data_IF_092017961441
#
_entry.id   IF_092017961441
#
_cell.length_a   1.000
_cell.length_b   1.000
_cell.length_c   1.000
_cell.angle_alpha   90.00
_cell.angle_beta   90.00
_cell.angle_gamma   90.00
#
_symmetry.space_group_name_H-M   'P 1'
#
loop_
_entity.id
_entity.type
_entity.pdbx_description
1 polymer ?
#
# COMPACT_ATOMS: atom_id res chain seq x y z
N UNK A 1 -26.32 13.87 21.91
CA UNK A 1 -25.20 13.43 21.57
C UNK A 1 -23.78 14.41 21.49
N UNK A 2 -23.37 14.17 22.83
CA UNK A 2 -22.18 15.05 23.21
C UNK A 2 -20.98 14.34 22.10
N UNK A 3 -20.42 15.00 21.24
CA UNK A 3 -19.10 14.31 20.44
C UNK A 3 -18.30 14.82 21.77
N UNK A 4 -17.74 13.83 22.59
CA UNK A 4 -16.74 14.51 22.67
C UNK A 4 -15.54 13.49 21.75
N UNK A 5 -15.02 15.01 21.58
CA UNK A 5 -13.93 14.88 20.62
C UNK A 5 -12.77 15.23 21.92
N UNK A 6 -11.67 13.94 21.47
CA UNK A 6 -10.50 13.60 22.07
C UNK A 6 -9.87 15.35 22.33
N UNK A 7 -9.73 15.49 23.70
CA UNK A 7 -9.16 16.68 24.62
C UNK A 7 -8.05 16.79 24.44
N UNK A 8 -6.96 16.15 23.94
CA UNK A 8 -5.46 16.20 24.27
C UNK A 8 -5.41 15.21 24.79
N UNK A 9 -6.23 14.63 25.54
CA UNK A 9 -5.84 13.71 26.76
C UNK A 9 -4.68 12.66 25.92
N UNK A 10 -3.67 12.09 26.17
CA UNK A 10 -3.03 10.70 25.90
C UNK A 10 -3.35 9.36 26.16
N UNK A 11 -4.11 9.07 27.37
CA UNK A 11 -4.11 8.19 28.34
C UNK A 11 -5.03 7.23 27.13
N UNK A 12 -5.54 7.24 26.16
CA UNK A 12 -5.98 6.44 25.19
C UNK A 12 -5.04 6.29 24.10
N UNK A 13 -4.25 7.49 23.51
CA UNK A 13 -3.16 6.54 22.60
C UNK A 13 -2.19 5.39 23.62
N UNK A 14 -1.52 5.77 24.47
CA UNK A 14 -0.85 4.92 25.59
C UNK A 14 -1.53 3.61 25.58
N UNK A 15 -2.74 3.32 25.34
CA UNK A 15 -3.66 2.42 25.49
C UNK A 15 -3.48 1.69 24.52
N UNK A 16 -3.71 2.39 23.30
CA UNK A 16 -3.71 1.96 21.77
C UNK A 16 -2.26 1.15 21.40
N UNK A 17 -1.09 2.34 21.82
CA UNK A 17 0.04 2.28 20.94
C UNK A 17 0.88 0.90 20.81
N UNK A 18 0.53 0.15 22.18
CA UNK A 18 0.99 -1.23 21.93
C UNK A 18 0.67 -2.45 21.19
N UNK A 19 -0.83 -1.90 20.80
CA UNK A 19 -1.52 -2.96 19.74
C UNK A 19 -1.20 -2.70 18.23
N UNK A 20 -0.97 -1.34 18.33
CA UNK A 20 -0.36 -1.04 16.41
C UNK A 20 1.22 -1.46 17.07
N UNK A 21 1.81 -1.83 17.74
CA UNK A 21 3.72 -2.13 17.21
C UNK A 21 3.40 -3.86 17.77
N UNK A 22 2.45 -4.09 17.99
CA UNK A 22 2.28 -5.76 18.33
C UNK A 22 1.40 -6.43 16.71
N UNK A 23 1.00 -5.57 16.14
CA UNK A 23 0.64 -6.01 14.70
C UNK A 23 1.40 -6.10 13.65
N UNK A 24 2.74 -5.49 14.36
CA UNK A 24 3.85 -5.53 12.82
C UNK A 24 4.17 -6.78 12.45
N UNK A 25 3.73 -7.48 11.71
CA UNK A 25 3.93 -9.33 11.09
C UNK A 25 4.05 -9.15 9.82
N UNK A 26 5.06 -8.83 9.02
CA UNK A 26 5.69 -8.96 8.02
C UNK A 26 5.20 -10.60 7.10
N UNK A 27 5.24 -11.45 8.08
CA UNK A 27 4.96 -12.58 7.68
C UNK A 27 3.44 -12.75 7.25
N UNK A 28 2.58 -12.56 8.11
CA UNK A 28 1.38 -12.29 8.13
C UNK A 28 0.38 -11.64 6.89
N UNK A 29 1.21 -10.09 6.69
CA UNK A 29 1.34 -9.72 5.27
C UNK A 29 1.67 -10.15 4.35
N UNK A 30 2.81 -10.86 4.56
CA UNK A 30 3.42 -11.67 3.19
C UNK A 30 2.28 -13.03 2.91
N UNK A 31 2.30 -13.65 3.28
CA UNK A 31 0.91 -14.53 3.60
C UNK A 31 -0.57 -14.13 2.82
N UNK A 32 -1.02 -12.92 3.18
CA UNK A 32 -1.80 -12.74 2.67
C UNK A 32 -1.74 -12.13 1.22
N UNK A 33 -0.55 -11.57 0.95
CA UNK A 33 0.04 -11.26 -0.27
C UNK A 33 -0.01 -12.29 -1.32
N UNK A 34 -0.01 -13.68 -0.79
CA UNK A 34 0.34 -14.56 -1.77
C UNK A 34 -1.48 -14.86 -2.25
N UNK A 35 -2.09 -14.70 -1.44
CA UNK A 35 -3.80 -14.51 -1.84
C UNK A 35 -3.73 -13.50 -3.30
N UNK A 36 -3.25 -11.97 -3.04
CA UNK A 36 -3.44 -11.44 -4.27
C UNK A 36 -2.88 -11.49 -5.32
N UNK A 37 -1.62 -12.32 -4.94
CA UNK A 37 -0.10 -12.74 -5.86
C UNK A 37 -1.30 -13.79 -7.21
N UNK A 38 -1.86 -14.74 -6.12
CA UNK A 38 -2.81 -15.78 -6.91
C UNK A 38 -3.92 -14.79 -7.43
N UNK A 39 -4.76 -14.23 -7.20
CA UNK A 39 -5.51 -13.38 -8.09
C UNK A 39 -5.06 -12.82 -9.42
N UNK A 40 -3.86 -11.83 -9.27
CA UNK A 40 -3.13 -11.74 -9.91
C UNK A 40 -2.36 -12.07 -11.14
N UNK A 41 -1.93 -13.17 -11.17
CA UNK A 41 -1.41 -14.84 -11.78
C UNK A 41 -2.83 -15.33 -12.63
N UNK A 42 -4.03 -14.99 -12.21
CA UNK A 42 -5.14 -15.73 -12.62
C UNK A 42 -5.41 -14.52 -13.72
N UNK A 43 -5.25 -13.01 -13.78
CA UNK A 43 -5.86 -11.91 -14.54
C UNK A 43 -4.70 -11.53 -15.59
N UNK A 44 -3.47 -12.22 -15.44
CA UNK A 44 -2.42 -11.25 -16.04
C UNK A 44 -2.86 -11.35 -17.51
N UNK A 45 -1.54 -9.83 -18.11
CA UNK A 45 -1.92 -9.20 -19.74
C UNK A 45 -3.82 -8.90 -19.42
N UNK A 46 -4.31 -8.66 -18.50
CA UNK A 46 -5.38 -7.84 -18.28
C UNK A 46 -5.32 -6.80 -17.70
N UNK A 47 -6.11 -5.41 -18.00
CA UNK A 47 -6.71 -4.75 -17.05
C UNK A 47 -7.05 -5.24 -15.45
N UNK A 48 -6.12 -4.87 -14.93
CA UNK A 48 -7.14 -5.14 -13.33
C UNK A 48 -7.22 -3.66 -12.84
N UNK A 49 -8.50 -3.76 -12.35
CA UNK A 49 -8.69 -2.33 -10.84
C UNK A 49 -8.13 -2.24 -9.65
N UNK A 50 -6.55 -1.63 -9.64
CA UNK A 50 -5.97 -1.93 -8.87
C UNK A 50 -6.66 -1.45 -7.44
N UNK A 51 -7.04 -0.23 -7.66
CA UNK A 51 -7.60 0.15 -6.34
C UNK A 51 -9.03 -0.84 -5.53
N UNK A 52 -9.60 -1.73 -6.19
CA UNK A 52 -10.69 -2.32 -5.75
C UNK A 52 -9.68 -4.13 -5.03
N UNK A 53 -9.05 -4.44 -5.92
CA UNK A 53 -8.13 -5.49 -5.12
C UNK A 53 -6.74 -4.95 -4.03
N UNK A 54 -6.49 -3.50 -3.93
CA UNK A 54 -5.91 -3.36 -2.62
C UNK A 54 -6.87 -3.15 -1.54
N UNK A 55 -7.60 -2.42 -1.74
CA UNK A 55 -8.99 -2.45 -0.82
C UNK A 55 -9.50 -4.00 -0.09
N UNK A 56 -9.61 -4.71 -0.73
CA UNK A 56 -10.03 -6.44 -0.63
C UNK A 56 -8.70 -6.39 0.12
N UNK A 57 -7.53 -6.33 -0.66
CA UNK A 57 -6.09 -7.30 0.69
C UNK A 57 -5.96 -6.66 1.52
N UNK A 58 -6.36 -4.99 1.52
CA UNK A 58 -6.44 -4.79 3.13
C UNK A 58 -7.25 -4.86 4.16
N UNK A 59 -8.24 -5.32 3.62
CA UNK A 59 -9.77 -5.58 5.04
C UNK A 59 -8.96 -6.77 5.26
N UNK A 60 -8.44 -7.82 4.18
CA UNK A 60 -8.22 -9.13 4.70
C UNK A 60 -6.62 -9.05 5.18
N UNK A 61 -5.71 -8.07 5.58
CA UNK A 61 -4.61 -7.80 6.53
C UNK A 61 -5.00 -7.35 7.63
N UNK A 62 -6.35 -6.35 8.11
CA UNK A 62 -6.99 -5.89 9.01
C UNK A 62 -7.71 -6.70 9.88
N UNK A 63 -8.36 -7.79 9.01
CA UNK A 63 -9.29 -8.57 9.28
C UNK A 63 -8.68 -9.55 10.16
N UNK A 64 -6.85 -10.46 9.92
CA UNK A 64 -5.82 -11.26 10.05
C UNK A 64 -5.45 -10.12 11.73
N UNK A 65 -5.03 -8.79 11.23
CA UNK A 65 -4.50 -8.64 12.37
C UNK A 65 -5.17 -8.19 13.91
N UNK A 66 -6.42 -7.72 13.77
CA UNK A 66 -7.08 -7.20 14.46
C UNK A 66 -8.16 -7.68 15.05
N UNK A 67 -8.51 -9.31 14.23
CA UNK A 67 -9.71 -10.12 14.88
C UNK A 67 -8.94 -11.61 14.41
N UNK A 68 -7.65 -11.72 14.13
CA UNK A 68 -7.19 -13.35 13.82
C UNK A 68 -9.14 -13.93 12.75
N UNK A 69 -9.09 -12.91 12.19
CA UNK A 69 -10.35 -13.35 11.18
C UNK A 69 -10.00 -13.18 9.70
N UNK A 70 -10.29 -14.59 8.86
CA UNK A 70 -9.91 -14.45 7.65
C UNK A 70 -11.66 -14.26 6.79
N UNK A 71 -11.26 -12.98 5.78
CA UNK A 71 -12.86 -12.78 5.25
C UNK A 71 -12.79 -13.82 4.21
N UNK A 72 -13.80 -14.58 3.83
CA UNK A 72 -14.15 -15.40 2.78
C UNK A 72 -14.69 -14.35 1.41
N UNK A 73 -13.77 -14.68 0.64
CA UNK A 73 -13.16 -14.17 -0.93
C UNK A 73 -14.87 -14.00 -1.45
N UNK A 74 -15.26 -15.40 -1.58
CA UNK A 74 -16.91 -15.67 -1.75
C UNK A 74 -18.11 -14.65 -1.54
N UNK A 75 -17.90 -14.85 -0.03
CA UNK A 75 -18.72 -14.45 0.23
C UNK A 75 -19.30 -12.31 0.37
N UNK A 76 -17.66 -12.31 0.20
CA UNK A 76 -17.84 -10.40 -0.19
C UNK A 76 -18.45 -10.94 -1.96
N UNK A 77 -18.06 -11.52 -2.76
CA UNK A 77 -18.79 -11.50 -3.91
C UNK A 77 -20.28 -11.91 -4.41
N UNK A 78 -21.11 -12.25 -2.93
CA UNK A 78 -22.34 -12.90 -3.17
C UNK A 78 -22.98 -11.47 -2.56
N UNK A 79 -22.63 -10.62 -1.52
CA UNK A 79 -22.92 -9.68 -1.06
C UNK A 79 -21.46 -8.37 -1.10
N UNK A 80 -21.95 -8.01 -2.67
CA UNK A 80 -20.96 -6.96 -2.62
C UNK A 80 -21.56 -6.09 -1.92
N UNK A 81 -20.49 -4.93 -1.38
CA UNK A 81 -20.83 -3.96 0.07
C UNK A 81 -21.40 -3.40 -1.29
N UNK A 82 -22.65 -2.81 -0.29
CA UNK A 82 -23.33 -1.37 -1.18
C UNK A 82 -22.59 -0.10 -0.48
N UNK A 83 -23.05 0.57 -1.71
CA UNK A 83 -22.22 2.09 -1.57
C UNK A 83 -21.94 2.69 -0.52
N UNK A 84 -22.62 2.64 0.61
CA UNK A 84 -22.99 3.27 1.96
C UNK A 84 -21.73 2.66 2.78
N UNK A 85 -21.85 1.19 3.10
CA UNK A 85 -20.77 0.26 3.82
C UNK A 85 -19.28 0.02 2.99
N UNK A 86 -19.01 0.44 1.86
CA UNK A 86 -18.10 0.73 1.14
C UNK A 86 -17.62 2.13 1.58
N UNK A 87 -18.07 3.21 2.39
CA UNK A 87 -18.14 4.45 2.49
C UNK A 87 -17.06 4.78 3.97
N UNK A 88 -16.69 3.81 4.57
CA UNK A 88 -16.01 3.25 6.09
C UNK A 88 -14.89 2.31 5.92
N UNK A 89 -14.63 1.95 4.73
CA UNK A 89 -13.24 1.16 4.52
C UNK A 89 -12.50 1.32 3.53
N UNK A 90 -12.50 2.90 3.46
CA UNK A 90 -11.17 3.68 2.77
C UNK A 90 -10.04 4.01 3.93
N UNK A 91 -9.14 3.02 3.48
CA UNK A 91 -7.97 2.50 4.39
C UNK A 91 -6.66 3.89 3.14
N UNK A 92 -6.22 4.88 4.47
CA UNK A 92 -4.82 5.48 3.70
C UNK A 92 -3.90 4.37 3.25
N UNK A 93 -3.51 3.46 3.75
CA UNK A 93 -2.08 2.44 3.48
C UNK A 93 -2.70 1.98 1.94
N UNK A 94 -4.31 1.49 1.30
CA UNK A 94 -4.54 1.45 0.04
C UNK A 94 -4.61 2.21 -0.59
N UNK A 95 -4.56 3.90 -0.47
CA UNK A 95 -4.71 4.69 -1.35
C UNK A 95 -3.24 5.11 -1.59
N UNK A 96 -2.00 4.97 -0.33
CA UNK A 96 -0.45 4.68 -1.10
C UNK A 96 -0.44 3.70 -1.68
N UNK A 97 -0.83 3.17 -2.05
CA UNK A 97 -0.03 1.33 -2.28
C UNK A 97 -0.98 2.00 -3.75
N UNK A 98 -2.06 1.93 -4.26
CA UNK A 98 -2.71 1.92 -5.77
C UNK A 98 -1.78 3.75 -6.36
N UNK A 99 -1.05 4.79 -5.35
CA UNK A 99 -0.26 5.74 -5.65
C UNK A 99 0.78 5.18 -6.11
N UNK A 100 1.85 4.52 -5.38
CA UNK A 100 3.54 3.94 -5.32
C UNK A 100 3.00 3.12 -6.86
N UNK A 101 1.98 1.94 -7.28
CA UNK A 101 1.67 1.27 -8.49
C UNK A 101 1.65 1.88 -9.44
N UNK A 102 0.82 2.91 -9.59
CA UNK A 102 0.76 3.61 -10.74
C UNK A 102 1.48 4.94 -11.11
N UNK A 103 2.43 4.65 -10.32
CA UNK A 103 3.96 6.00 -10.50
C UNK A 103 4.97 5.02 -11.13
N UNK A 104 4.98 3.30 -10.67
CA UNK A 104 5.94 2.60 -10.65
C UNK A 104 5.80 1.90 -12.39
N UNK A 105 3.98 1.71 -12.62
CA UNK A 105 4.10 2.00 -13.84
C UNK A 105 4.11 2.81 -14.85
N UNK A 106 4.10 4.16 -14.49
CA UNK A 106 4.42 5.38 -15.03
C UNK A 106 5.70 5.56 -15.19
N UNK A 107 6.41 5.26 -14.74
CA UNK A 107 7.95 5.42 -14.78
C UNK A 107 9.09 4.31 -14.77
N UNK A 108 9.07 3.33 -15.42
CA UNK A 108 9.66 1.68 -15.61
C UNK A 108 10.95 1.38 -15.13
N UNK A 109 11.58 3.01 -15.36
CA UNK A 109 13.09 2.93 -15.02
C UNK A 109 13.02 2.87 -12.96
N UNK A 110 12.16 3.58 -12.45
CA UNK A 110 12.09 3.57 -11.31
C UNK A 110 11.20 2.30 -10.45
N UNK A 111 10.82 1.46 -11.38
CA UNK A 111 9.98 0.03 -11.11
C UNK A 111 11.52 -0.49 -11.27
N UNK A 112 11.90 -0.46 -11.92
CA UNK A 112 13.62 -1.65 -12.56
C UNK A 112 14.59 -0.97 -11.02
N UNK A 113 14.83 0.12 -10.89
CA UNK A 113 16.11 0.06 -9.58
C UNK A 113 15.37 0.38 -8.03
N UNK A 114 13.83 -0.06 -7.92
CA UNK A 114 13.49 -0.41 -7.01
C UNK A 114 13.54 -2.48 -6.90
N UNK A 115 13.09 -2.88 -7.54
CA UNK A 115 13.38 -4.03 -7.79
C UNK A 115 14.80 -4.09 -7.36
N UNK A 116 15.63 -4.01 -8.50
CA UNK A 116 17.51 -3.79 -7.91
C UNK A 116 17.52 -3.63 -6.53
N UNK A 117 17.16 -2.96 -5.43
CA UNK A 117 17.41 -2.62 -4.20
C UNK A 117 16.63 -3.89 -3.59
N UNK A 118 15.12 -4.42 -3.55
CA UNK A 118 14.64 -5.50 -3.40
C UNK A 118 15.56 -6.77 -3.91
N UNK A 119 15.79 -7.24 -4.60
CA UNK A 119 16.63 -8.31 -5.14
C UNK A 119 17.52 -7.77 -4.38
N UNK A 120 18.74 -6.74 -4.07
CA UNK A 120 19.88 -7.25 -2.93
C UNK A 120 19.40 -7.44 -1.86
N UNK A 121 18.38 -7.36 -1.61
CA UNK A 121 17.87 -8.07 0.19
C UNK A 121 17.51 -9.09 0.28
N UNK A 122 16.67 -9.04 -1.30
CA UNK A 122 16.00 -10.63 -0.51
C UNK A 122 16.39 -11.85 -1.56
N UNK A 123 17.37 -11.09 -2.34
CA UNK A 123 17.31 -12.55 -3.37
C UNK A 123 16.24 -12.16 -4.89
N UNK A 124 16.90 -13.26 -5.69
CA UNK A 124 15.80 -13.43 -7.09
C UNK A 124 14.66 -14.18 -7.27
N UNK A 125 14.04 -14.22 -6.11
CA UNK A 125 13.11 -15.51 -5.72
C UNK A 125 11.50 -15.06 -6.24
N UNK A 126 10.59 -15.12 -6.68
CA UNK A 126 9.48 -14.74 -6.76
C UNK A 126 8.50 -15.40 -5.52
N UNK A 127 7.23 -14.67 -5.12
CA UNK A 127 7.08 -14.88 -3.66
C UNK A 127 7.55 -14.73 -2.08
N UNK A 128 8.56 -14.44 -2.20
CA UNK A 128 9.53 -14.22 -1.22
C UNK A 128 8.78 -13.50 -0.46
N UNK A 129 8.43 -14.17 0.87
CA UNK A 129 8.29 -13.03 1.80
C UNK A 129 9.32 -12.65 2.67
N UNK A 130 9.49 -11.29 3.11
CA UNK A 130 10.34 -10.07 3.64
C UNK A 130 10.01 -10.45 4.96
N UNK A 131 11.19 -10.26 6.15
CA UNK A 131 10.91 -10.51 7.19
C UNK A 131 11.66 -9.09 7.90
N UNK A 132 11.51 -8.64 9.26
CA UNK A 132 11.20 -7.22 9.68
C UNK A 132 12.66 -7.20 9.66
N UNK A 133 13.64 -7.79 9.55
CA UNK A 133 15.43 -7.14 9.45
C UNK A 133 15.53 -7.02 7.93
N UNK A 134 15.14 -7.85 7.31
CA UNK A 134 15.35 -6.83 5.81
C UNK A 134 14.69 -6.20 5.42
N UNK A 135 13.27 -5.99 5.94
CA UNK A 135 12.38 -4.91 5.50
C UNK A 135 12.89 -3.41 5.86
N UNK A 136 13.96 -3.40 6.89
CA UNK A 136 14.98 -2.33 7.37
C UNK A 136 16.27 -1.80 6.78
N UNK A 137 16.32 -2.86 5.90
CA UNK A 137 17.66 -3.03 4.74
C UNK A 137 16.55 -2.26 3.52
N UNK A 138 15.88 -2.62 3.34
CA UNK A 138 15.30 -1.30 1.95
C UNK A 138 14.67 -0.45 2.35
N UNK A 139 15.61 0.69 2.26
CA UNK A 139 15.69 1.92 2.30
C UNK A 139 14.69 2.80 1.24
N UNK A 140 14.63 1.89 0.70
CA UNK A 140 13.94 2.70 -1.02
C UNK A 140 12.06 3.21 -0.03
N UNK A 141 11.49 2.96 0.71
CA UNK A 141 10.25 2.89 0.82
C UNK A 141 9.46 3.73 2.33
N UNK A 142 9.99 4.32 2.77
CA UNK A 142 9.38 4.91 4.17
C UNK A 142 9.94 6.38 3.90
N UNK A 143 11.22 7.26 3.97
CA UNK A 143 11.67 8.41 3.93
C UNK A 143 11.80 9.12 2.93
N UNK A 144 12.98 8.06 1.99
CA UNK A 144 13.57 8.11 0.86
C UNK A 144 13.04 8.74 -0.56
N UNK A 145 11.79 8.43 -0.61
CA UNK A 145 10.82 8.26 -1.73
C UNK A 145 10.61 9.64 -2.02
N UNK A 146 10.80 10.57 -0.84
CA UNK A 146 11.03 12.34 -0.94
C UNK A 146 12.17 12.34 -2.22
N UNK A 147 13.65 12.21 -2.06
CA UNK A 147 14.72 12.15 -3.20
C UNK A 147 14.54 11.43 -3.93
N UNK A 148 13.61 10.40 -4.42
CA UNK A 148 13.26 9.73 -5.15
C UNK A 148 11.96 10.13 -6.23
N UNK A 149 11.38 10.70 -5.79
CA UNK A 149 10.04 11.47 -6.85
C UNK A 149 10.37 12.65 -6.86
N UNK A 150 10.83 13.47 -5.71
CA UNK A 150 11.12 14.69 -5.71
C UNK A 150 12.63 15.43 -6.69
N UNK A 151 13.59 14.79 -6.80
CA UNK A 151 14.61 15.28 -7.48
C UNK A 151 14.72 16.20 -9.07
N UNK A 152 13.41 16.10 -9.72
CA UNK A 152 12.91 16.82 -10.53
C UNK A 152 12.87 18.48 -10.04
N UNK A 153 12.32 18.45 -9.08
CA UNK A 153 12.17 20.19 -8.66
C UNK A 153 13.11 20.03 -7.08
N UNK A 154 13.69 21.42 -7.25
CA UNK A 154 14.76 21.34 -6.85
C UNK A 154 13.88 22.45 -5.36
N UNK A 155 13.79 21.41 -4.09
CA UNK A 155 13.70 22.26 -2.75
C UNK A 155 14.81 20.97 -1.79
N UNK A 156 15.73 21.43 -1.93
CA UNK A 156 16.45 21.52 -0.56
C UNK A 156 15.99 22.05 0.84
N UNK A 157 16.28 20.77 2.10
CA UNK A 157 15.82 20.96 3.63
C UNK A 157 14.80 22.20 3.67
N UNK A 158 13.55 22.34 3.02
CA UNK A 158 12.57 22.67 4.10
C UNK A 158 12.09 21.79 4.84
N UNK A 159 12.07 22.10 6.25
CA UNK A 159 11.45 21.22 7.40
C UNK A 159 10.34 21.19 7.23
N UNK A 160 9.23 19.96 7.50
CA UNK A 160 8.16 19.77 7.45
C UNK A 160 7.66 20.00 5.64
N UNK A 161 7.94 20.23 4.68
CA UNK A 161 8.06 19.92 3.32
C UNK A 161 7.06 18.62 2.84
N UNK A 162 7.42 17.36 4.02
CA UNK A 162 6.65 16.13 3.49
C UNK A 162 6.67 15.45 5.06
N UNK A 163 5.28 15.57 5.38
CA UNK A 163 5.15 14.76 6.52
C UNK A 163 3.11 13.60 6.48
N UNK A 164 3.82 13.14 5.50
CA UNK A 164 3.03 12.05 5.05
C UNK A 164 1.82 11.12 6.15
N UNK A 165 2.52 11.11 7.34
CA UNK A 165 1.96 11.08 8.76
C UNK A 165 2.03 11.68 9.55
N UNK A 166 1.72 13.05 9.26
CA UNK A 166 2.16 13.94 10.33
C UNK A 166 3.43 13.76 10.92
N UNK A 167 3.04 14.88 12.41
CA UNK A 167 4.25 15.30 12.79
C UNK A 167 3.79 15.43 14.62
N UNK A 168 4.63 14.94 15.34
CA UNK A 168 4.03 15.84 16.90
C UNK A 168 3.40 14.55 17.44
N UNK A 169 2.89 14.93 18.79
CA UNK A 169 2.06 14.02 19.69
C UNK A 169 0.72 13.27 18.62
N UNK A 170 0.34 14.07 18.07
CA UNK A 170 -0.60 13.59 17.17
C UNK A 170 -0.26 13.05 15.54
N UNK A 171 0.91 12.72 15.24
CA UNK A 171 0.99 12.14 14.74
C UNK A 171 0.45 10.40 14.29
N UNK A 172 0.48 9.48 13.05
CA UNK A 172 -0.48 8.95 12.76
C UNK A 172 0.15 7.22 13.39
N UNK A 173 -0.81 6.75 14.63
CA UNK A 173 -0.28 5.66 15.31
C UNK A 173 0.32 4.43 14.69
N UNK A 174 -0.33 4.40 13.26
CA UNK A 174 -0.15 3.41 12.23
C UNK A 174 0.69 3.44 11.27
N UNK A 175 2.19 4.76 11.78
CA UNK A 175 2.76 4.81 10.79
C UNK A 175 3.80 3.12 10.40
N UNK A 176 4.12 2.88 10.97
CA UNK A 176 4.98 1.52 11.28
C UNK A 176 4.41 0.43 10.65
N UNK A 177 2.93 0.59 10.90
CA UNK A 177 2.18 -0.34 10.40
C UNK A 177 2.17 -0.40 8.79
N UNK A 178 1.55 0.34 8.68
CA UNK A 178 1.28 1.27 7.24
C UNK A 178 2.66 0.87 6.03
N UNK A 179 3.88 1.34 6.61
CA UNK A 179 4.98 1.25 5.94
C UNK A 179 5.39 -0.16 5.54
N UNK A 180 5.33 -0.88 6.69
CA UNK A 180 5.90 -2.24 6.67
C UNK A 180 4.95 -2.80 5.59
N UNK A 181 3.76 -2.54 5.84
CA UNK A 181 2.63 -3.39 5.02
C UNK A 181 2.69 -3.13 3.31
N UNK A 182 3.41 -1.68 3.45
CA UNK A 182 3.37 -1.08 1.93
C UNK A 182 4.82 -1.77 1.54
N UNK A 183 5.48 -2.01 2.17
CA UNK A 183 6.76 -2.67 1.76
C UNK A 183 6.66 -4.27 1.49
N UNK A 184 6.25 -4.96 2.17
CA UNK A 184 5.99 -5.94 1.81
C UNK A 184 5.43 -6.56 0.53
N UNK A 185 4.30 -6.41 0.41
CA UNK A 185 3.46 -6.00 -0.80
C UNK A 185 4.18 -5.40 -2.30
N UNK A 186 4.61 -4.34 -2.09
CA UNK A 186 5.64 -3.83 -3.03
C UNK A 186 6.59 -4.66 -3.51
N UNK A 187 7.49 -5.04 -2.43
CA UNK A 187 8.47 -5.61 -2.71
C UNK A 187 8.22 -7.21 -3.59
N UNK A 188 6.61 -7.97 -3.00
CA UNK A 188 6.73 -9.29 -3.15
C UNK A 188 6.14 -9.13 -4.91
N UNK A 189 5.32 -8.27 -5.34
CA UNK A 189 5.38 -7.52 -6.72
C UNK A 189 6.42 -7.53 -7.30
N UNK A 190 6.92 -6.82 -6.85
CA UNK A 190 8.45 -6.16 -7.98
C UNK A 190 9.37 -7.69 -8.07
N UNK A 191 9.00 -8.43 -7.34
CA UNK A 191 9.85 -9.74 -7.40
C UNK A 191 9.67 -10.32 -8.71
N UNK A 192 7.98 -10.76 -8.66
CA UNK A 192 7.57 -10.75 -9.72
C UNK A 192 6.71 -11.04 -10.62
N UNK A 193 6.63 -9.46 -10.77
CA UNK A 193 5.95 -9.17 -11.98
C UNK A 193 6.87 -7.73 -12.43
N UNK A 194 6.43 -7.42 -13.65
CA UNK A 194 6.11 -6.18 -14.53
C UNK A 194 4.63 -5.57 -14.23
N UNK A 195 4.72 -4.33 -14.38
CA UNK A 195 3.29 -3.45 -14.66
C UNK A 195 3.31 -2.57 -15.70
N UNK A 196 2.61 -1.85 -16.34
CA UNK A 196 2.27 -1.07 -16.79
C UNK A 196 0.45 -0.60 -16.92
N UNK A 197 0.82 1.22 -17.52
CA UNK A 197 -0.63 1.65 -17.82
C UNK A 197 -0.99 1.38 -18.66
N UNK A 198 -2.61 0.99 -18.82
CA UNK A 198 -3.19 0.17 -20.32
C UNK A 198 -3.35 1.62 -21.20
N UNK A 199 -2.50 1.22 -22.77
CA UNK A 199 -2.90 2.05 -23.59
C UNK A 199 -3.93 3.24 -23.86
N UNK A 200 -5.17 3.01 -23.06
CA UNK A 200 -6.52 3.35 -23.27
C UNK A 200 -7.36 4.52 -22.10
N UNK A 201 -5.80 4.73 -21.32
CA UNK A 201 -6.19 5.40 -20.13
C UNK A 201 -6.42 7.44 -20.32
N UNK A 202 -7.36 7.64 -20.27
CA UNK A 202 -8.69 9.21 -20.58
C UNK A 202 -7.27 10.21 -19.89
N UNK A 203 -6.78 9.61 -18.67
CA UNK A 203 -5.13 10.56 -18.57
C UNK A 203 -4.39 10.04 -18.01
N UNK A 204 -3.08 9.68 -19.30
CA UNK A 204 -1.89 9.48 -19.13
C UNK A 204 -1.08 9.71 -18.00
N UNK A 205 -1.26 11.06 -18.45
CA UNK A 205 -0.34 12.34 -18.17
C UNK A 205 -0.04 12.07 -16.03
N UNK A 206 -1.80 12.40 -15.76
CA UNK A 206 -2.24 12.34 -14.42
C UNK A 206 -3.54 11.19 -13.46
N UNK A 207 -2.61 11.27 -12.61
CA UNK A 207 -3.59 10.89 -11.86
C UNK A 207 -5.03 11.60 -11.18
N UNK A 208 -5.84 10.70 -11.44
CA UNK A 208 -7.31 11.64 -11.63
C UNK A 208 -7.70 11.08 -10.23
N UNK A 209 -7.74 11.81 -9.45
CA UNK A 209 -8.27 12.01 -7.57
C UNK A 209 -9.65 12.20 -7.24
N UNK A 210 -10.33 11.88 -6.97
CA UNK A 210 -11.84 11.99 -6.50
C UNK A 210 -12.31 12.37 -5.15
N UNK A 211 -12.27 13.99 -5.01
CA UNK A 211 -12.49 14.37 -3.68
C UNK A 211 -13.47 13.59 -2.48
N UNK A 212 -13.50 12.90 -2.01
CA UNK A 212 -14.26 12.24 -0.76
C UNK A 212 -13.79 12.67 0.37
N UNK A 213 -13.93 11.15 1.30
CA UNK A 213 -13.29 11.57 2.75
C UNK A 213 -11.49 11.31 3.00
N UNK A 214 -11.41 10.51 1.86
CA UNK A 214 -10.02 10.57 1.02
C UNK A 214 -10.15 10.47 0.27
N UNK A 215 -8.63 11.25 -0.90
CA UNK A 215 -8.82 10.76 -2.19
C UNK A 215 -8.35 9.88 -2.25
N UNK A 216 -9.40 9.79 -3.87
CA UNK A 216 -9.78 8.13 -4.19
C UNK A 216 -9.16 8.26 -5.82
N UNK A 217 -8.44 7.84 -6.47
CA UNK A 217 -7.90 7.20 -7.28
C UNK A 217 -8.94 6.70 -8.58
N UNK A 218 -9.59 7.67 -9.95
CA UNK A 218 -10.79 7.34 -10.68
C UNK A 218 -10.14 6.31 -11.42
N UNK A 219 -10.40 4.96 -11.88
CA UNK A 219 -10.42 4.39 -12.87
C UNK A 219 -8.95 3.95 -12.97
N UNK A 220 -8.47 3.50 -11.74
CA UNK A 220 -6.92 3.26 -11.95
C UNK A 220 -6.76 1.74 -12.33
N UNK A 221 -6.28 1.37 -13.15
CA UNK A 221 -6.35 -0.22 -13.79
C UNK A 221 -4.73 -0.17 -14.61
N UNK A 222 -4.11 -1.19 -13.83
CA UNK A 222 -2.87 -1.74 -14.15
C UNK A 222 -2.71 -2.64 -14.49
N UNK A 223 -1.76 -3.19 -16.21
CA UNK A 223 -1.47 -4.45 -16.52
C UNK A 223 -0.80 -4.80 -16.15
N UNK A 224 -0.34 -6.30 -15.62
CA UNK A 224 0.49 -6.77 -15.11
C UNK A 224 1.27 -8.03 -15.94
N UNK A 225 2.45 -8.05 -16.12
CA UNK A 225 3.03 -9.12 -17.15
C UNK A 225 3.72 -10.09 -15.92
N UNK A 226 4.64 -11.65 -15.94
CA UNK A 226 5.32 -12.03 -15.62
C UNK A 226 6.41 -11.90 -15.96
N UNK A 227 8.13 -11.99 -15.30
CA UNK A 227 9.27 -11.08 -15.21
C UNK A 227 9.30 -12.64 -15.55
N UNK A 228 10.33 -12.26 -16.56
CA UNK A 228 11.50 -13.34 -17.28
C UNK A 228 12.75 -13.20 -16.24
N UNK A 229 12.84 -13.97 -15.53
CA UNK A 229 14.02 -14.16 -14.40
C UNK A 229 15.68 -14.14 -15.05
#
# INVERSE_FOLDING_TARGET
MDYHFSNGDRTYRKLATPAFNSALSPEMVGETTLDLISFIQQNLNRPIDVFEIMQRTKIEVLGKLAFGYKFDRNEIKKNPLKGHDLLTSHDTTSMSLNVSLYYLAKYPEMQEKAREEVISVLGNYPNTIPNSDQLKKIKGTSQDWKTYFANKHHSHNIPFAWIPFSAGPRNCMGQKFSLMEQLVIISMLLLKYNWTLPNNIINKDKLLLAPRFLLRPVDLKLIFTERIN
#
